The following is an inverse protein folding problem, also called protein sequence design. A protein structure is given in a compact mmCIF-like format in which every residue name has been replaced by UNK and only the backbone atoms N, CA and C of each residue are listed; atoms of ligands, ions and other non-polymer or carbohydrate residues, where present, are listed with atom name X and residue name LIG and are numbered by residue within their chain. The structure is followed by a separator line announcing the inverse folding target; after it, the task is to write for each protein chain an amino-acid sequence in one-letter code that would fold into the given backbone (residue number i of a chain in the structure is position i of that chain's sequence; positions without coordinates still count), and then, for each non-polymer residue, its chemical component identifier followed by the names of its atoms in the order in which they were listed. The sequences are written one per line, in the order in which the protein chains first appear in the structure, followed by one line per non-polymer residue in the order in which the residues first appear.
data_IF_338128725099
#
_entry.id   IF_338128725099
#
_cell.length_a   1.000
_cell.length_b   1.000
_cell.length_c   1.000
_cell.angle_alpha   90.00
_cell.angle_beta   90.00
_cell.angle_gamma   90.00
#
_symmetry.space_group_name_H-M   'P 1'
#
loop_
_entity.id
_entity.type
_entity.pdbx_description
1 polymer ?
#
# COMPACT_ATOMS: atom_id res chain seq x y z
N UNK A 1 11.32 23.39 -2.09
CA UNK A 1 10.37 22.66 -1.63
C UNK A 1 9.46 21.88 -3.13
N UNK A 2 9.33 20.77 -3.37
CA UNK A 2 8.51 19.75 -4.35
C UNK A 2 7.19 20.51 -4.09
N UNK A 3 7.11 20.34 -6.10
CA UNK A 3 6.01 21.12 -6.70
C UNK A 3 5.27 19.83 -7.11
N UNK A 4 3.75 20.70 -7.87
CA UNK A 4 3.24 19.18 -8.57
C UNK A 4 3.98 18.99 -10.29
N UNK A 5 4.68 20.26 -10.16
CA UNK A 5 5.74 20.29 -11.18
C UNK A 5 6.65 19.65 -11.51
N UNK A 6 7.37 19.83 -10.55
CA UNK A 6 8.59 18.82 -10.43
C UNK A 6 8.08 17.28 -10.40
N UNK A 7 6.91 17.12 -10.19
CA UNK A 7 6.77 15.52 -9.80
C UNK A 7 5.87 15.13 -11.27
N UNK A 8 6.26 15.94 -12.37
CA UNK A 8 5.58 15.49 -13.75
C UNK A 8 6.29 14.74 -14.11
N UNK A 9 6.11 13.69 -14.82
CA UNK A 9 6.98 12.86 -15.76
C UNK A 9 6.24 13.30 -17.53
N UNK A 10 7.66 13.32 -18.82
CA UNK A 10 6.74 13.53 -19.95
C UNK A 10 6.08 12.29 -20.69
N UNK A 11 5.58 10.89 -19.76
CA UNK A 11 4.92 9.90 -19.98
C UNK A 11 3.50 10.42 -20.27
N UNK A 12 2.92 9.82 -21.28
CA UNK A 12 1.59 10.06 -21.95
C UNK A 12 0.82 8.90 -20.55
N UNK A 13 -0.17 9.48 -19.62
CA UNK A 13 -0.79 8.63 -18.70
C UNK A 13 -2.22 7.68 -19.52
N UNK A 14 -1.66 6.40 -19.89
CA UNK A 14 -2.79 5.10 -20.56
C UNK A 14 -3.76 4.36 -20.02
N UNK A 15 -3.70 4.99 -18.56
CA UNK A 15 -4.96 4.33 -17.78
C UNK A 15 -6.81 4.65 -18.48
N UNK A 16 -6.98 4.34 -17.93
CA UNK A 16 -8.30 4.57 -19.24
C UNK A 16 -9.65 5.68 -18.38
N UNK A 17 -10.58 6.52 -19.30
CA UNK A 17 -10.76 7.55 -18.91
C UNK A 17 -11.91 7.21 -17.49
N UNK A 18 -11.73 8.24 -16.44
CA UNK A 18 -12.24 7.94 -15.56
C UNK A 18 -11.73 6.91 -14.89
N UNK A 19 -10.62 6.29 -14.53
CA UNK A 19 -9.96 5.36 -13.67
C UNK A 19 -10.04 5.88 -12.16
N UNK A 20 -10.11 4.98 -11.43
CA UNK A 20 -9.77 5.55 -9.90
C UNK A 20 -8.18 6.07 -9.94
N UNK A 21 -7.44 4.92 -11.08
CA UNK A 21 -6.21 5.34 -10.73
C UNK A 21 -5.17 6.80 -10.64
N UNK A 22 -6.30 7.87 -11.39
CA UNK A 22 -5.85 9.03 -11.27
C UNK A 22 -6.18 9.63 -9.69
N UNK A 23 -6.88 9.18 -8.83
CA UNK A 23 -7.49 9.50 -7.81
C UNK A 23 -6.19 9.40 -6.81
N UNK A 24 -5.84 8.21 -6.73
CA UNK A 24 -4.48 7.78 -6.00
C UNK A 24 -3.48 8.49 -6.65
N UNK A 25 -2.76 8.58 -7.47
CA UNK A 25 -1.84 9.54 -8.21
C UNK A 25 -1.97 10.84 -7.51
N UNK A 26 -3.01 11.57 -7.86
CA UNK A 26 -2.99 12.78 -7.83
C UNK A 26 -2.68 12.97 -5.79
N UNK A 27 -3.57 12.20 -5.21
CA UNK A 27 -3.45 12.19 -3.64
C UNK A 27 -2.24 12.05 -3.00
N UNK A 28 -1.48 10.91 -4.20
CA UNK A 28 -0.19 10.68 -3.45
C UNK A 28 1.06 11.63 -4.42
N UNK A 29 1.15 12.47 -5.28
CA UNK A 29 1.59 13.37 -5.61
C UNK A 29 1.65 14.25 -4.40
N UNK A 30 0.14 15.01 -4.20
CA UNK A 30 -0.15 15.93 -3.00
C UNK A 30 0.27 15.51 -2.07
N UNK A 31 0.38 14.37 -1.62
CA UNK A 31 0.93 13.87 -0.09
C UNK A 31 1.90 14.33 0.11
N UNK A 32 3.13 13.98 -1.50
CA UNK A 32 4.48 14.14 -1.02
C UNK A 32 5.09 15.86 -0.89
N UNK A 33 4.05 16.64 -1.39
CA UNK A 33 4.40 18.16 -1.65
C UNK A 33 4.25 18.87 -0.12
N UNK A 34 2.79 18.12 0.56
CA UNK A 34 1.76 18.74 1.62
C UNK A 34 3.61 17.75 2.73
N UNK A 35 4.34 17.20 2.80
CA UNK A 35 5.17 16.51 3.46
C UNK A 35 6.65 16.98 3.42
N UNK A 36 6.51 18.17 2.10
CA UNK A 36 7.80 18.56 1.69
C UNK A 36 8.95 17.44 1.66
N UNK A 37 8.72 16.62 0.81
CA UNK A 37 9.51 15.40 0.91
C UNK A 37 9.90 15.64 -0.61
N UNK A 38 11.35 15.72 -0.88
CA UNK A 38 12.30 16.07 -1.79
C UNK A 38 12.25 14.56 -2.95
N UNK A 39 12.32 15.18 -3.73
CA UNK A 39 12.60 13.87 -5.17
C UNK A 39 13.70 12.46 -4.88
N UNK A 40 14.84 12.97 -4.47
CA UNK A 40 15.83 12.38 -4.26
C UNK A 40 15.72 11.57 -2.62
N UNK A 41 14.89 12.42 -1.76
CA UNK A 41 14.47 11.45 -0.69
C UNK A 41 13.17 9.82 -0.81
N UNK A 42 12.36 10.15 -2.00
CA UNK A 42 11.28 9.11 -1.85
C UNK A 42 11.77 7.93 -3.47
N UNK A 43 11.28 7.00 -2.81
CA UNK A 43 11.81 5.69 -3.70
C UNK A 43 9.69 5.37 -3.79
N UNK A 44 9.28 5.15 -4.79
CA UNK A 44 8.24 4.64 -5.11
C UNK A 44 8.57 3.19 -5.98
N UNK A 45 7.94 2.01 -5.56
CA UNK A 45 8.08 0.66 -5.71
C UNK A 45 7.00 -0.22 -6.36
N UNK A 46 7.01 -0.24 -7.40
CA UNK A 46 5.30 -0.54 -7.81
C UNK A 46 5.10 -2.30 -8.44
N UNK A 47 4.22 -3.20 -8.08
CA UNK A 47 3.93 -4.69 -9.23
C UNK A 47 3.60 -4.73 -10.15
N UNK A 48 3.06 -5.56 -10.37
CA UNK A 48 2.18 -5.72 -12.11
C UNK A 48 0.66 -5.60 -11.96
N UNK A 49 0.40 -4.62 -13.01
CA UNK A 49 -1.20 -4.30 -12.81
C UNK A 49 -1.31 -2.93 -13.93
N UNK A 50 -2.14 -2.94 -13.84
CA UNK A 50 -2.84 -0.99 -13.99
C UNK A 50 -2.27 -0.29 -12.81
N UNK A 51 -1.73 -0.54 -11.73
CA UNK A 51 -1.37 0.34 -10.83
C UNK A 51 0.35 0.59 -10.70
N UNK A 52 0.69 -0.66 -11.68
CA UNK A 52 2.25 -0.65 -11.86
C UNK A 52 2.98 0.66 -12.30
N UNK A 53 1.64 0.94 -13.57
CA UNK A 53 2.49 2.17 -14.45
C UNK A 53 2.58 2.99 -13.22
N UNK A 54 2.44 3.71 -12.07
CA UNK A 54 2.61 4.90 -10.87
C UNK A 54 4.15 4.83 -11.58
N UNK A 55 5.13 4.25 -11.52
CA UNK A 55 6.61 4.37 -11.44
C UNK A 55 7.10 5.40 -12.97
N UNK A 56 5.58 5.35 -13.85
CA UNK A 56 5.57 5.93 -15.15
C UNK A 56 5.54 7.40 -14.69
N UNK A 57 4.57 7.88 -13.75
CA UNK A 57 4.07 8.97 -13.78
C UNK A 57 4.19 10.08 -12.86
N UNK A 58 5.12 9.65 -11.57
CA UNK A 58 5.39 9.93 -10.68
C UNK A 58 7.23 10.66 -10.88
N UNK A 59 7.72 11.45 -11.13
CA UNK A 59 9.08 12.31 -11.44
C UNK A 59 9.81 11.90 -9.84
N UNK A 60 9.85 10.32 -9.25
CA UNK A 60 10.85 10.59 -8.19
C UNK A 60 11.84 9.24 -8.38
N UNK A 61 12.55 8.86 -7.57
CA UNK A 61 13.27 7.28 -7.75
C UNK A 61 12.34 6.22 -7.70
N UNK A 62 12.37 5.45 -8.40
CA UNK A 62 11.13 4.43 -8.89
C UNK A 62 11.84 2.85 -9.44
N UNK A 63 11.26 1.99 -8.77
CA UNK A 63 11.21 0.23 -9.20
C UNK A 63 10.12 -0.14 -9.68
N UNK A 64 10.52 -1.06 -10.86
CA UNK A 64 8.74 -1.80 -11.52
C UNK A 64 9.50 -2.94 -10.98
N UNK A 65 8.57 -4.10 -9.76
CA UNK A 65 9.29 -4.99 -9.82
C UNK A 65 8.40 -6.16 -10.51
N UNK A 66 8.47 -7.62 -10.14
CA UNK A 66 8.05 -8.38 -11.07
C UNK A 66 6.42 -8.73 -9.95
N UNK A 67 5.34 -9.58 -10.90
CA UNK A 67 3.95 -9.64 -9.74
C UNK A 67 3.99 -10.31 -8.52
N UNK A 68 3.26 -9.20 -7.44
CA UNK A 68 3.90 -10.01 -6.10
C UNK A 68 4.91 -9.38 -5.27
N UNK A 69 5.55 -8.74 -5.93
CA UNK A 69 6.82 -8.53 -5.40
C UNK A 69 7.61 -7.25 -5.01
N UNK A 70 6.45 -6.10 -4.95
CA UNK A 70 6.57 -5.15 -4.91
C UNK A 70 7.43 -4.77 -3.19
N UNK A 71 6.84 -5.58 -2.37
CA UNK A 71 6.84 -5.44 -0.67
C UNK A 71 8.67 -5.93 -0.37
N UNK A 72 8.66 -7.28 -1.02
CA UNK A 72 10.59 -7.72 -0.50
C UNK A 72 11.59 -6.87 -1.03
N UNK A 73 11.03 -5.80 -2.53
CA UNK A 73 12.16 -4.53 -3.11
C UNK A 73 11.63 -3.64 -2.48
N UNK A 74 10.85 -3.20 -1.64
CA UNK A 74 10.78 -2.37 -0.90
C UNK A 74 11.29 -2.79 0.70
N UNK A 75 11.17 -3.60 1.12
CA UNK A 75 11.73 -4.02 2.21
C UNK A 75 13.45 -4.21 1.95
N UNK A 76 14.04 -4.55 0.96
CA UNK A 76 15.42 -4.42 0.98
C UNK A 76 15.94 -3.09 0.32
N UNK A 77 15.28 -2.33 -0.31
CA UNK A 77 15.26 -0.72 -0.23
C UNK A 77 15.52 -0.05 1.32
N UNK A 78 14.24 0.02 1.81
CA UNK A 78 14.18 0.50 2.88
C UNK A 78 15.72 -0.26 4.16
N UNK A 79 15.81 -1.73 3.73
CA UNK A 79 17.00 -1.98 4.90
C UNK A 79 18.55 -1.28 4.46
N UNK A 80 18.40 -1.14 3.26
CA UNK A 80 19.31 -0.74 2.87
C UNK A 80 19.99 1.08 2.95
N UNK A 81 19.04 1.30 3.32
CA UNK A 81 18.71 2.90 3.94
C UNK A 81 17.34 3.40 3.94
N UNK A 82 17.37 3.43 5.06
CA UNK A 82 16.34 3.81 6.06
C UNK A 82 15.90 5.10 6.19
N UNK A 83 16.60 6.00 5.93
CA UNK A 83 16.20 7.42 5.45
C UNK A 83 15.36 7.66 4.42
N UNK A 84 15.15 6.91 3.76
CA UNK A 84 14.61 7.33 2.57
C UNK A 84 13.10 6.96 2.76
N UNK A 85 12.15 7.87 2.24
CA UNK A 85 10.46 7.41 1.98
C UNK A 85 10.37 6.38 1.08
N UNK A 86 10.04 5.29 1.08
CA UNK A 86 9.62 4.55 0.87
C UNK A 86 7.99 3.54 0.50
N UNK A 87 7.63 4.14 -0.92
CA UNK A 87 6.05 3.69 -0.94
C UNK A 87 6.27 2.59 -1.90
N UNK A 88 5.10 1.46 -1.28
CA UNK A 88 4.86 0.53 -2.03
C UNK A 88 3.64 0.83 -3.05
N UNK A 89 3.35 0.10 -4.06
CA UNK A 89 1.93 0.62 -5.05
C UNK A 89 1.62 -1.09 -5.31
N UNK A 90 0.31 -1.36 -5.18
CA UNK A 90 0.29 -3.15 -5.24
C UNK A 90 -1.03 -3.00 -6.24
N UNK A 91 -1.79 -3.62 -6.79
CA UNK A 91 -3.33 -4.19 -6.96
C UNK A 91 -3.68 -5.12 -6.15
N UNK A 92 -4.71 -5.38 -6.15
CA UNK A 92 -5.16 -6.43 -5.29
C UNK A 92 -4.95 -7.57 -5.42
N UNK A 93 -4.99 -8.16 -6.88
CA UNK A 93 -4.59 -9.33 -7.66
C UNK A 93 -3.15 -9.53 -6.92
N UNK A 94 -2.30 -8.08 -7.26
CA UNK A 94 -1.12 -8.42 -7.29
C UNK A 94 -0.10 -8.60 -5.68
N UNK A 95 -0.48 -8.20 -4.98
CA UNK A 95 -0.34 -8.15 -3.51
C UNK A 95 -1.31 -9.15 -2.64
N UNK A 96 -2.82 -9.20 -2.56
CA UNK A 96 -3.25 -10.13 -2.24
C UNK A 96 -3.07 -11.85 -2.87
N UNK A 97 -3.16 -11.68 -4.05
CA UNK A 97 -3.16 -13.37 -4.46
C UNK A 97 -1.42 -13.60 -4.58
N UNK A 98 -0.58 -13.08 -5.84
CA UNK A 98 1.05 -13.25 -5.99
C UNK A 98 1.49 -12.65 -4.50
N UNK A 99 1.20 -11.83 -3.96
CA UNK A 99 2.00 -11.32 -3.33
C UNK A 99 1.82 -11.78 -1.37
N UNK A 100 1.13 -12.33 -1.06
CA UNK A 100 0.39 -12.62 0.08
C UNK A 100 0.96 -12.99 1.30
N UNK A 101 2.14 -13.87 1.15
CA UNK A 101 2.93 -14.38 2.33
C UNK A 101 3.67 -12.72 2.40
N UNK A 102 4.52 -12.28 1.24
CA UNK A 102 5.23 -11.10 1.69
C UNK A 102 4.37 -10.31 2.60
N UNK A 103 3.18 -9.43 2.32
CA UNK A 103 2.16 -8.94 2.97
C UNK A 103 2.29 -9.22 4.39
N UNK A 104 1.84 -10.64 4.75
CA UNK A 104 1.60 -11.25 5.66
C UNK A 104 3.02 -10.89 6.80
N UNK A 105 4.19 -10.98 6.09
CA UNK A 105 5.59 -11.01 6.72
C UNK A 105 6.01 -9.39 6.93
N UNK A 106 5.42 -8.68 5.99
CA UNK A 106 6.10 -6.92 6.07
C UNK A 106 5.42 -6.39 6.93
N UNK A 107 3.70 -6.27 7.04
CA UNK A 107 3.28 -6.44 8.34
C UNK A 107 3.70 -6.86 9.63
N UNK A 108 4.26 -8.13 9.44
CA UNK A 108 5.24 -8.58 11.22
C UNK A 108 6.29 -7.77 11.46
N UNK A 109 7.35 -7.57 10.30
CA UNK A 109 8.62 -6.67 10.11
C UNK A 109 7.88 -5.38 10.81
N UNK A 110 7.63 -4.68 10.62
CA UNK A 110 7.27 -3.41 11.11
C UNK A 110 8.55 -2.54 10.37
N UNK A 111 8.54 -2.72 9.34
CA UNK A 111 10.02 -1.21 8.93
C UNK A 111 9.20 -0.37 8.22
N UNK A 112 9.54 0.87 8.88
CA UNK A 112 9.16 1.96 8.26
C UNK A 112 9.05 2.49 6.67
N UNK A 113 7.64 1.69 5.90
CA UNK A 113 7.67 2.25 4.79
C UNK A 113 5.75 1.83 4.24
N UNK A 114 5.74 2.35 3.36
CA UNK A 114 4.08 2.55 3.28
C UNK A 114 3.72 1.94 1.87
N UNK A 115 2.31 0.82 1.98
CA UNK A 115 2.06 0.16 0.96
C UNK A 115 0.84 0.73 0.42
N UNK A 116 0.35 1.09 -0.17
CA UNK A 116 -1.09 1.71 -1.11
C UNK A 116 -1.68 0.34 -2.20
N UNK A 117 -2.28 0.04 -1.50
CA UNK A 117 -3.55 -1.29 -2.33
C UNK A 117 -4.11 -0.48 -3.55
N UNK A 118 -4.21 -1.06 -4.69
CA UNK A 118 -5.08 0.16 -5.50
C UNK A 118 -6.22 -1.56 -5.61
N UNK A 119 -7.31 -1.77 -4.29
CA UNK A 119 -8.43 -2.14 -4.55
C UNK A 119 -9.29 -2.70 -5.78
N UNK A 120 -9.59 -2.69 -7.35
CA UNK A 120 -10.56 -2.66 -8.23
C UNK A 120 -11.61 -4.18 -8.41
N UNK A 121 -10.97 -4.85 -7.61
CA UNK A 121 -11.78 -6.14 -6.87
C UNK A 121 -11.76 -6.74 -8.18
N UNK A 122 -10.90 -6.66 -9.47
CA UNK A 122 -10.87 -7.41 -10.68
C UNK A 122 -9.00 -7.36 -10.99
N UNK A 123 -8.45 -8.22 -11.69
CA UNK A 123 -7.22 -8.16 -12.55
C UNK A 123 -8.03 -7.12 -13.89
N UNK A 124 -7.48 -5.89 -13.69
CA UNK A 124 -8.02 -4.60 -14.85
C UNK A 124 -7.34 -4.85 -16.32
N UNK A 125 -6.00 -5.20 -16.03
CA UNK A 125 -4.67 -5.09 -17.08
C UNK A 125 -4.89 -5.84 -17.88
N UNK A 126 -5.13 -7.50 -17.64
CA UNK A 126 -5.43 -8.40 -18.17
C UNK A 126 -6.66 -8.64 -18.19
N UNK A 127 -7.46 -7.73 -18.81
CA UNK A 127 -9.27 -7.69 -18.97
C UNK A 127 -10.64 -8.39 -18.05
N UNK A 128 -10.22 -8.37 -16.78
CA UNK A 128 -10.80 -8.31 -15.66
C UNK A 128 -11.34 -9.91 -15.11
N UNK A 129 -10.32 -10.83 -14.78
CA UNK A 129 -10.34 -11.75 -14.18
C UNK A 129 -10.52 -11.00 -12.62
N UNK A 130 -11.13 -12.44 -12.14
CA UNK A 130 -11.39 -12.19 -10.76
C UNK A 130 -10.31 -12.28 -10.00
N UNK A 131 -10.40 -11.56 -8.73
CA UNK A 131 -9.56 -11.69 -7.62
C UNK A 131 -10.16 -12.13 -6.54
N UNK A 132 -8.72 -12.10 -5.06
CA UNK A 132 -9.23 -12.58 -4.15
C UNK A 132 -10.23 -11.64 -3.40
N UNK A 133 -10.44 -10.48 -3.68
CA UNK A 133 -11.24 -9.05 -3.27
C UNK A 133 -12.29 -9.01 -4.24
N UNK A 134 -12.77 -10.04 -5.41
CA UNK A 134 -13.84 -9.72 -5.92
C UNK A 134 -15.03 -10.40 -5.11
N UNK A 135 -16.33 -9.77 -5.09
CA UNK A 135 -17.49 -9.95 -4.59
C UNK A 135 -18.30 -11.62 -4.69
N UNK A 136 -18.43 -12.55 -3.82
CA UNK A 136 -18.79 -13.59 -4.14
C UNK A 136 -19.82 -13.46 -4.84
N UNK A 137 -20.01 -14.56 -6.44
CA UNK A 137 -20.63 -14.63 -7.93
C UNK A 137 -20.28 -13.26 -8.29
N UNK A 138 -19.60 -12.67 -8.48
CA UNK A 138 -18.88 -11.73 -9.49
C UNK A 138 -18.75 -12.84 -10.76
N UNK A 139 -19.09 -12.42 -12.16
CA UNK A 139 -19.03 -13.37 -13.00
C UNK A 139 -18.07 -12.47 -13.72
N UNK A 140 -16.58 -13.20 -14.74
CA UNK A 140 -15.94 -12.80 -15.73
C UNK A 140 -15.90 -13.89 -16.36
N UNK A 141 -15.30 -13.74 -17.70
CA UNK A 141 -14.53 -14.85 -18.75
C UNK A 141 -13.98 -15.85 -18.00
N UNK A 142 -13.24 -15.36 -16.35
CA UNK A 142 -12.80 -16.78 -16.16
C UNK A 142 -13.46 -17.38 -14.86
N UNK A 143 -14.58 -16.85 -14.76
CA UNK A 143 -15.67 -17.14 -13.61
C UNK A 143 -16.83 -17.09 -13.98
N UNK A 144 -17.19 -18.15 -15.21
CA UNK A 144 -18.65 -17.85 -16.02
C UNK A 144 -19.77 -17.98 -15.09
N UNK A 145 -19.79 -18.84 -14.01
CA UNK A 145 -20.53 -19.32 -12.97
C UNK A 145 -20.50 -18.47 -11.42
N UNK A 146 -19.63 -17.50 -11.46
CA UNK A 146 -19.10 -16.73 -10.70
C UNK A 146 -18.36 -17.15 -9.61
N UNK A 147 -17.79 -16.16 -8.76
CA UNK A 147 -16.63 -16.48 -8.03
C UNK A 147 -17.53 -16.77 -6.92
N UNK A 148 -16.72 -18.15 -6.15
CA UNK A 148 -17.30 -19.36 -5.30
C UNK A 148 -16.68 -18.86 -3.87
N UNK A 149 -15.76 -18.66 -3.52
CA UNK A 149 -15.14 -18.53 -2.42
C UNK A 149 -15.48 -17.39 -1.88
N UNK A 150 -15.52 -16.89 -0.49
CA UNK A 150 -15.66 -15.70 -0.26
C UNK A 150 -14.74 -14.44 -0.62
N UNK A 151 -15.10 -12.86 -0.33
CA UNK A 151 -13.99 -12.19 -0.39
C UNK A 151 -13.05 -11.80 0.68
N UNK A 152 -11.62 -12.03 0.03
CA UNK A 152 -10.80 -11.82 1.32
C UNK A 152 -10.92 -10.25 2.07
N UNK A 153 -10.56 -10.13 3.19
CA UNK A 153 -10.74 -9.18 3.76
C UNK A 153 -9.00 -8.65 4.29
N UNK A 154 -8.69 -7.92 3.58
CA UNK A 154 -7.00 -7.95 3.82
C UNK A 154 -6.64 -6.66 5.25
N UNK A 155 -7.87 -6.07 6.00
CA UNK A 155 -7.52 -5.24 6.60
C UNK A 155 -7.55 -5.75 8.03
N UNK A 156 -8.60 -7.22 8.20
CA UNK A 156 -8.66 -8.49 8.94
C UNK A 156 -7.10 -8.72 9.14
N UNK A 157 -6.55 -9.31 8.08
CA UNK A 157 -5.25 -10.33 8.03
C UNK A 157 -4.24 -8.74 8.34
N UNK A 158 -4.03 -7.86 8.09
CA UNK A 158 -2.89 -6.78 8.46
C UNK A 158 -3.55 -6.37 9.89
N UNK A 159 -4.39 -6.42 10.88
CA UNK A 159 -4.90 -6.05 12.42
C UNK A 159 -4.53 -7.51 13.12
N UNK A 160 -4.82 -8.49 12.43
CA UNK A 160 -4.36 -9.75 13.19
C UNK A 160 -2.70 -10.14 13.30
N UNK A 161 -2.44 -9.53 12.07
CA UNK A 161 -0.64 -9.83 11.92
C UNK A 161 -0.12 -9.14 12.56
N UNK A 162 -0.57 -8.27 13.24
CA UNK A 162 -0.20 -6.84 14.59
C UNK A 162 0.47 -5.81 13.23
N UNK A 163 -0.37 -4.96 12.24
CA UNK A 163 0.04 -4.32 11.43
C UNK A 163 -0.49 -2.96 12.58
N UNK A 164 0.66 -2.08 12.64
CA UNK A 164 0.80 -0.67 14.07
C UNK A 164 0.09 0.22 12.92
N UNK A 165 0.00 0.68 11.36
CA UNK A 165 -1.14 1.29 10.46
C UNK A 165 -2.18 0.90 9.85
N UNK A 166 -3.52 0.73 9.91
CA UNK A 166 -4.33 -0.03 8.78
C UNK A 166 -5.30 0.98 8.66
N UNK A 167 -5.39 1.11 7.12
CA UNK A 167 -6.33 2.24 6.88
C UNK A 167 -7.16 1.40 5.21
N UNK A 168 -8.43 2.55 5.15
CA UNK A 168 -9.05 1.80 4.17
C UNK A 168 -9.88 3.51 3.49
N UNK A 169 -8.95 3.77 2.20
CA UNK A 169 -9.62 4.79 1.34
C UNK A 169 -10.35 4.33 0.22
N UNK A 170 -10.79 5.54 -0.73
CA UNK A 170 -11.76 5.48 -1.76
C UNK A 170 -11.13 6.79 -2.53
N UNK A 171 -10.69 6.58 -3.83
CA UNK A 171 -9.77 7.25 -4.93
C UNK A 171 -11.09 7.79 -5.52
N UNK A 172 -12.26 8.36 -5.08
CA UNK A 172 -13.70 8.88 -5.24
C UNK A 172 -13.59 10.04 -4.95
N UNK A 173 -12.68 9.68 -3.12
CA UNK A 173 -12.19 11.20 -2.42
C UNK A 173 -11.21 11.56 -2.00
N UNK A 174 -10.48 12.27 -3.03
CA UNK A 174 -8.99 12.66 -3.47
C UNK A 174 -8.25 12.86 -2.04
N UNK A 175 -9.35 13.90 -1.67
CA UNK A 175 -8.50 14.83 -0.18
C UNK A 175 -8.85 14.00 0.49
N UNK A 176 -9.72 13.13 1.07
CA UNK A 176 -9.73 12.24 2.24
C UNK A 176 -8.34 11.45 2.30
N UNK A 177 -8.11 10.22 1.22
CA UNK A 177 -7.30 9.41 0.57
C UNK A 177 -5.51 10.69 0.69
N UNK A 178 -5.82 11.63 0.36
CA UNK A 178 -3.98 12.62 0.61
C UNK A 178 -3.94 12.40 2.36
N UNK A 179 -5.11 12.79 2.98
CA UNK A 179 -4.94 12.85 4.58
C UNK A 179 -4.69 11.28 4.84
N UNK A 180 -4.99 10.43 4.18
CA UNK A 180 -4.64 8.83 5.06
C UNK A 180 -3.30 8.96 4.62
N UNK A 181 -2.71 9.49 3.52
CA UNK A 181 -1.47 9.36 2.82
C UNK A 181 -0.51 9.62 3.74
N UNK A 182 -0.70 11.33 3.72
CA UNK A 182 0.18 11.98 4.63
C UNK A 182 0.26 11.68 6.30
N UNK A 183 -0.70 10.58 6.74
CA UNK A 183 -0.63 9.91 8.12
C UNK A 183 0.13 8.53 7.72
N UNK A 184 -0.02 7.90 7.05
CA UNK A 184 0.69 7.00 7.04
C UNK A 184 1.95 6.98 6.83
N UNK A 185 2.77 8.28 5.62
CA UNK A 185 4.32 8.65 5.60
C UNK A 185 4.98 8.76 7.13
N UNK A 186 3.47 9.43 7.75
CA UNK A 186 4.31 10.14 9.20
C UNK A 186 4.68 8.78 10.03
N UNK A 187 3.64 7.59 10.17
CA UNK A 187 3.57 6.41 11.03
C UNK A 187 5.11 5.97 10.78
N UNK A 188 5.81 6.14 12.05
CA UNK A 188 6.94 5.39 12.53
C UNK A 188 6.72 3.53 12.42
N UNK A 189 6.68 3.01 11.29
CA UNK A 189 6.53 1.90 11.43
C UNK A 189 5.64 1.22 9.42
N UNK A 190 5.62 0.15 9.83
CA UNK A 190 4.21 -0.52 8.50
C UNK A 190 3.21 -0.19 8.42
N UNK A 191 2.94 0.94 7.04
CA UNK A 191 1.57 1.19 7.20
C UNK A 191 0.93 0.73 6.15
N UNK A 192 -0.19 0.36 6.09
CA UNK A 192 -0.98 -0.30 5.40
C UNK A 192 -2.37 0.42 4.75
N UNK A 193 -2.68 1.06 3.58
CA UNK A 193 -3.69 1.75 3.08
C UNK A 193 -4.32 0.80 1.76
N UNK A 194 -6.06 0.00 2.17
CA UNK A 194 -6.66 -0.31 0.80
C UNK A 194 -7.26 0.85 0.00
N UNK A 195 -7.46 0.43 -0.74
CA UNK A 195 -7.70 2.10 -1.86
C UNK A 195 -9.13 1.30 -2.16
N UNK A 196 -10.13 1.63 -2.35
CA UNK A 196 -11.25 1.10 -3.25
C UNK A 196 -10.84 2.46 -4.86
N UNK A 197 -10.37 1.38 -5.94
CA UNK A 197 -10.31 2.32 -6.73
C UNK A 197 -10.97 1.80 -7.56
N UNK A 198 -11.78 2.00 -8.50
CA UNK A 198 -13.27 1.16 -9.38
C UNK A 198 -12.50 1.52 -10.53
N UNK A 199 -12.42 0.43 -11.22
CA UNK A 199 -12.14 0.12 -12.66
C UNK A 199 -13.47 0.39 -13.24
N UNK A 200 -13.52 1.09 -14.00
CA UNK A 200 -14.57 1.44 -15.29
C UNK A 200 -14.56 0.52 -16.51
N UNK A 201 -13.71 -0.15 -16.48
CA UNK A 201 -13.70 -1.00 -17.97
C UNK A 201 -14.48 -2.40 -17.68
N UNK A 202 -14.17 -2.84 -16.29
CA UNK A 202 -13.97 -4.26 -16.46
C UNK A 202 -14.93 -5.07 -14.81
N UNK A 203 -15.08 -3.88 -14.25
CA UNK A 203 -15.73 -4.47 -12.76
C UNK A 203 -16.76 -3.24 -13.18
N UNK A 204 -18.44 -3.84 -13.44
CA UNK A 204 -19.16 -3.28 -13.29
C UNK A 204 -20.23 -2.98 -12.19
N UNK A 205 -20.52 -4.32 -11.24
CA UNK A 205 -19.97 -3.84 -9.57
C UNK A 205 -20.47 -3.03 -8.84
N UNK A 206 -18.92 -2.72 -8.71
CA UNK A 206 -18.21 -1.82 -7.56
C UNK A 206 -17.74 -0.67 -8.20
N UNK A 207 -18.49 0.54 -8.91
CA UNK A 207 -18.68 1.42 -9.30
C UNK A 207 -18.01 2.71 -8.42
N UNK A 208 -18.13 3.79 -9.19
CA UNK A 208 -17.82 5.25 -7.86
C UNK A 208 -19.49 5.44 -7.04
N UNK A 209 -20.48 5.03 -8.02
CA UNK A 209 -21.67 5.43 -7.31
C UNK A 209 -21.84 4.45 -6.45
N UNK A 210 -21.96 3.16 -6.80
CA UNK A 210 -21.71 1.99 -5.73
C UNK A 210 -20.92 2.42 -4.10
N UNK A 211 -19.72 2.74 -4.58
CA UNK A 211 -18.97 2.86 -3.05
C UNK A 211 -19.40 4.48 -2.38
N UNK A 212 -19.79 5.26 -3.14
CA UNK A 212 -20.31 6.70 -2.42
C UNK A 212 -21.21 6.52 -1.82
N UNK A 213 -22.20 5.45 -2.20
CA UNK A 213 -23.65 5.23 -1.82
C UNK A 213 -23.31 4.25 -0.44
N UNK A 214 -22.26 4.11 0.25
CA UNK A 214 -21.94 3.04 1.00
C UNK A 214 -20.22 3.24 2.13
N UNK A 215 -19.55 3.89 1.28
CA UNK A 215 -18.60 4.45 2.19
C UNK A 215 -19.41 5.60 3.18
N UNK A 216 -18.48 5.39 4.29
CA UNK A 216 -18.36 6.43 5.31
C UNK A 216 -16.82 6.36 6.10
N UNK A 217 -17.25 7.67 7.03
CA UNK A 217 -15.77 8.03 7.45
C UNK A 217 -15.73 7.31 8.98
N UNK A 218 -14.59 7.02 9.08
CA UNK A 218 -14.41 6.68 11.07
C UNK A 218 -14.64 8.02 11.80
N UNK A 219 -13.68 8.68 11.37
CA UNK A 219 -13.00 9.97 11.72
C UNK A 219 -14.84 10.94 12.23
N UNK A 220 -15.63 10.19 11.25
CA UNK A 220 -17.47 10.87 11.72
C UNK A 220 -17.98 10.39 13.04
N UNK A 221 -17.60 9.21 12.85
CA UNK A 221 -18.46 8.01 14.00
C UNK A 221 -17.30 7.84 15.36
N UNK A 222 -16.78 8.66 15.64
CA UNK A 222 -15.66 8.83 16.82
C UNK A 222 -14.96 7.18 17.02
N UNK A 223 -14.43 6.65 16.37
CA UNK A 223 -13.81 5.48 16.38
C UNK A 223 -12.01 6.02 16.96
N UNK A 224 -12.21 4.53 18.02
CA UNK A 224 -10.90 4.69 18.47
C UNK A 224 -9.85 3.91 17.73
N UNK A 225 -9.40 4.80 16.93
CA UNK A 225 -8.11 4.08 16.57
C UNK A 225 -6.83 3.51 17.11
N UNK A 226 -6.72 3.59 18.21
CA UNK A 226 -5.64 2.86 19.24
C UNK A 226 -6.60 1.46 19.68
N UNK A 227 -7.83 1.05 19.77
CA UNK A 227 -8.49 0.02 19.90
C UNK A 227 -8.31 -0.80 18.97
N UNK A 228 -7.57 -2.01 18.61
CA UNK A 228 -7.66 -3.12 17.62
C UNK A 228 -8.80 -3.55 17.76
N UNK A 229 -9.65 -4.08 18.67
CA UNK A 229 -10.91 -5.02 18.57
C UNK A 229 -11.95 -4.20 18.25
N UNK A 230 -12.11 -3.01 18.32
CA UNK A 230 -12.70 -2.05 17.39
C UNK A 230 -12.45 -1.84 16.18
N UNK A 231 -11.17 -1.33 15.74
CA UNK A 231 -10.37 -1.75 14.12
C UNK A 231 -10.99 -2.82 13.17
N UNK A 232 -10.57 -4.07 14.43
CA UNK A 232 -11.57 -5.50 13.55
C UNK A 232 -12.99 -6.05 13.28
N UNK A 233 -13.54 -5.23 14.31
CA UNK A 233 -15.27 -5.44 14.09
C UNK A 233 -14.81 -4.36 13.43
N UNK A 234 -14.95 -3.12 12.98
CA UNK A 234 -14.58 -2.01 11.59
C UNK A 234 -14.87 -2.28 10.30
N UNK A 235 -13.47 -3.78 10.94
CA UNK A 235 -13.00 -4.05 9.22
C UNK A 235 -13.66 -5.35 8.54
N UNK A 236 -14.64 -6.03 9.40
CA UNK A 236 -15.93 -6.79 8.89
C UNK A 236 -16.90 -6.39 8.21
N UNK A 237 -17.52 -4.76 8.34
CA UNK A 237 -18.73 -4.04 8.44
C UNK A 237 -18.28 -4.13 6.70
N UNK A 238 -19.27 -4.63 5.88
CA UNK A 238 -19.44 -4.80 4.77
C UNK A 238 -21.10 -5.00 4.17
N UNK A 239 -21.03 -3.85 3.30
CA UNK A 239 -22.95 -4.37 2.63
C UNK A 239 -23.37 -3.04 2.39
N UNK A 240 -24.01 -2.42 3.20
CA UNK A 240 -24.60 -0.88 2.92
C UNK A 240 -23.85 0.07 3.25
N UNK A 241 -22.80 -0.45 4.44
CA UNK A 241 -22.48 0.70 5.30
C UNK A 241 -21.08 0.22 5.41
N UNK A 242 -19.79 0.91 4.68
CA UNK A 242 -18.85 0.62 4.51
C UNK A 242 -17.53 1.60 4.95
N UNK A 243 -16.75 0.93 6.04
CA UNK A 243 -15.82 1.80 6.81
C UNK A 243 -14.43 2.51 5.94
N UNK A 244 -14.49 3.77 5.62
CA UNK A 244 -12.97 4.50 5.38
C UNK A 244 -12.48 5.10 5.96
N UNK A 245 -11.19 5.30 6.15
CA UNK A 245 -10.43 6.37 7.23
C UNK A 245 -9.40 5.44 7.87
N UNK A 246 -8.90 5.65 9.11
CA UNK A 246 -8.28 4.95 9.73
C UNK A 246 -8.70 4.16 10.59
N UNK A 247 -8.68 2.69 10.41
CA UNK A 247 -8.89 1.82 11.27
C UNK A 247 -7.91 1.48 12.77
N UNK A 248 -6.80 1.59 12.28
CA UNK A 248 -5.85 1.21 13.74
C UNK A 248 -4.47 2.23 13.39
N UNK A 249 -4.00 2.66 14.71
CA UNK A 249 -2.70 3.63 14.57
C UNK A 249 -2.19 3.45 15.55
N UNK A 250 -1.01 2.39 15.74
CA UNK A 250 -0.32 2.67 17.32
C UNK A 250 1.42 2.09 17.19
N UNK A 251 2.02 2.87 17.10
CA UNK A 251 3.49 2.98 16.85
C UNK A 251 3.92 1.51 17.87
N UNK A 252 4.95 1.18 17.38
CA UNK A 252 5.74 -0.16 18.27
C UNK A 252 7.40 0.06 17.23
N UNK A 253 8.63 -0.60 17.81
CA UNK A 253 9.61 0.12 17.48
C UNK A 253 9.61 -0.82 16.25
N UNK A 254 10.09 -0.51 14.78
CA UNK A 254 10.64 -0.75 13.89
C UNK A 254 11.78 -1.69 13.91
N UNK A 255 11.80 -2.75 12.38
CA UNK A 255 12.92 -3.45 12.68
C UNK A 255 14.03 -3.57 12.66
N UNK A 256 14.79 -2.36 12.02
CA UNK A 256 16.04 -1.90 12.38
C UNK A 256 16.31 -1.18 14.00
N UNK A 257 15.53 -0.83 14.32
CA UNK A 257 15.38 0.03 15.83
C UNK A 257 16.17 -1.00 16.91
N UNK A 258 16.20 -2.16 16.68
CA UNK A 258 16.16 -3.88 17.38
C UNK A 258 17.90 -4.39 16.45
N UNK A 259 18.21 -3.82 15.72
CA UNK A 259 19.44 -3.88 14.84
C UNK A 259 20.46 -3.22 15.46
N UNK A 260 21.66 -3.29 16.27
CA UNK A 260 22.18 -2.80 16.50
C UNK A 260 23.52 -1.99 15.57
N UNK A 261 23.47 -2.81 14.45
CA UNK A 261 24.90 -2.47 13.45
C UNK A 261 24.17 -1.76 12.39
N UNK A 262 23.00 -1.36 12.36
CA UNK A 262 22.39 -0.49 11.47
C UNK A 262 21.23 0.54 11.93
N UNK A 263 21.05 0.72 13.25
CA UNK A 263 20.32 1.36 14.27
C UNK A 263 20.55 2.79 14.04
N UNK A 264 21.60 3.18 13.98
CA UNK A 264 22.43 4.65 13.54
C UNK A 264 23.17 4.68 12.20
N UNK A 265 23.26 4.17 11.85
CA UNK A 265 23.80 4.35 9.96
C UNK A 265 23.42 3.77 9.17
N UNK A 266 23.31 3.75 8.33
CA UNK A 266 22.53 3.07 7.04
C UNK A 266 23.92 1.84 6.37
N UNK A 267 23.03 0.62 6.13
CA UNK A 267 23.52 -0.19 5.75
C UNK A 267 24.83 0.40 4.52
N UNK A 268 24.46 0.97 3.39
CA UNK A 268 25.26 1.54 2.11
C UNK A 268 26.47 2.54 3.24
N UNK A 269 26.38 2.85 4.66
CA UNK A 269 27.50 3.37 4.31
C UNK A 269 28.36 2.79 5.27
N UNK A 270 27.96 1.24 5.91
CA UNK A 270 28.79 0.52 6.69
C UNK A 270 30.39 0.46 5.50
N UNK A 271 31.39 0.42 6.21
CA UNK A 271 32.46 -0.51 5.33
C UNK A 271 32.21 -1.75 5.08
N UNK A 272 33.21 -1.73 3.31
CA UNK A 272 32.79 -3.19 2.92
C UNK A 272 34.45 -3.94 2.89
N UNK A 273 35.27 -2.59 3.26
CA UNK A 273 36.56 -3.63 2.86
C UNK A 273 37.62 -3.62 4.02
N UNK A 274 38.31 -4.15 4.28
CA UNK A 274 38.88 -4.55 5.48
C UNK A 274 38.71 -4.98 6.59
N UNK A 275 36.90 -5.25 6.39
CA UNK A 275 36.17 -5.39 7.95
C UNK A 275 36.89 -7.50 8.29
N UNK A 276 37.09 -7.07 9.88
CA UNK A 276 37.76 -8.36 10.47
C UNK A 276 36.67 -8.85 10.78
N UNK A 277 36.27 -10.43 10.47
CA UNK A 277 35.09 -11.10 10.77
C UNK A 277 35.43 -12.37 11.77
N UNK A 278 37.19 -11.82 11.94
CA UNK A 278 37.18 -13.00 13.26
C UNK A 278 36.31 -13.38 14.81
N UNK A 279 35.89 -11.90 14.87
CA UNK A 279 35.45 -12.40 16.16
C UNK A 279 34.13 -13.27 16.33
N UNK A 280 33.56 -12.77 15.50
CA UNK A 280 32.13 -13.52 15.02
C UNK A 280 32.19 -14.76 14.07
N UNK A 281 33.60 -15.53 13.49
CA UNK A 281 33.80 -16.34 13.73
C UNK A 281 33.97 -17.36 14.90
N UNK A 282 34.51 -17.04 15.52
CA UNK A 282 34.89 -17.55 17.08
C UNK A 282 33.96 -18.38 18.04
N UNK A 283 32.57 -16.99 17.57
CA UNK A 283 31.69 -16.86 18.24
C UNK A 283 30.69 -18.33 17.65
N UNK A 284 31.11 -18.57 16.30
CA UNK A 284 30.39 -20.07 15.55
C UNK A 284 30.88 -20.86 16.15
N UNK A 285 32.07 -21.27 16.97
CA UNK A 285 33.21 -22.58 17.09
C UNK A 285 33.13 -22.79 18.33
#
# INVERSE_FOLDING_TARGET
MVTLGDLKTPKTNTWCPGCGNFGILMAFKKALIDLGIEREDAVLVSGIGCHGKMVNYVNINGFHGIHGRALPLATGIKLANHNLTVVGFAGDADQYNEGWGHFAHAVRLNLDMTLIVHDNMVLGLTTGQATSTSQQGFKSKSTPFGVIPPMLNPLAHALVSNGTFVARGFSGDMLHLKGLIVQAIKHRGFAFIDVFQPCVSFNYLNTYDWFRNRVYKLEEENHDITDRKKALEKAFEWGDRIPIGIFYNKERPTYYDNLPHIKDEKLTKLPTENVDITSTINEMT
#
